data_IF_132795364814
#
_entry.id   IF_132795364814
#
_cell.length_a   1.000
_cell.length_b   1.000
_cell.length_c   1.000
_cell.angle_alpha   90.00
_cell.angle_beta   90.00
_cell.angle_gamma   90.00
#
_symmetry.space_group_name_H-M   'P 1'
#
loop_
_entity.id
_entity.type
_entity.pdbx_description
1 polymer ?
#
# COMPACT_ATOMS: atom_id res chain seq x y z
N UNK A 1 1.11 23.35 16.06
CA UNK A 1 0.69 22.63 14.40
C UNK A 1 1.20 21.11 14.09
N UNK A 2 2.69 21.02 14.64
CA UNK A 2 3.21 19.87 14.00
C UNK A 2 3.00 18.85 15.07
N UNK A 3 3.17 19.08 16.11
CA UNK A 3 2.68 18.61 17.57
C UNK A 3 1.27 18.12 17.92
N UNK A 4 0.01 18.85 17.51
CA UNK A 4 -1.06 18.45 17.20
C UNK A 4 -1.40 16.97 16.33
N UNK A 5 -0.42 17.27 15.32
CA UNK A 5 -1.00 16.23 14.18
C UNK A 5 -0.14 14.93 14.58
N UNK A 6 1.08 14.54 15.09
CA UNK A 6 1.84 14.24 15.74
C UNK A 6 1.26 13.45 16.80
N UNK A 7 0.38 14.51 17.50
CA UNK A 7 -0.54 13.77 18.77
C UNK A 7 -1.77 13.18 17.97
N UNK A 8 -2.34 13.84 16.94
CA UNK A 8 -3.74 12.41 16.35
C UNK A 8 -3.29 11.48 15.70
N UNK A 9 -2.16 11.41 15.43
CA UNK A 9 -1.32 10.17 14.29
C UNK A 9 -1.43 8.89 15.65
N UNK A 10 -0.51 9.17 16.99
CA UNK A 10 -0.52 8.47 17.95
C UNK A 10 -1.21 8.14 18.13
N UNK A 11 -2.49 8.69 18.72
CA UNK A 11 -3.66 8.39 19.29
C UNK A 11 -4.71 7.35 18.81
N UNK A 12 -4.80 7.55 17.50
CA UNK A 12 -5.05 6.40 16.47
C UNK A 12 -4.25 5.54 16.52
N UNK A 13 -2.98 5.87 16.33
CA UNK A 13 -2.67 4.29 16.48
C UNK A 13 -2.95 3.29 17.76
N UNK A 14 -2.63 3.85 18.19
CA UNK A 14 -2.63 3.31 20.16
C UNK A 14 -4.26 2.91 19.78
N UNK A 15 -5.43 3.22 19.31
CA UNK A 15 -6.55 3.00 19.51
C UNK A 15 -6.85 1.48 18.75
N UNK A 16 -5.99 1.39 17.82
CA UNK A 16 -6.52 0.69 16.30
C UNK A 16 -4.92 -0.60 16.71
N UNK A 17 -4.33 -0.24 17.41
CA UNK A 17 -3.05 -0.69 17.51
C UNK A 17 -3.13 -2.10 18.55
N UNK A 18 -3.27 -3.49 17.97
CA UNK A 18 -3.68 -4.87 18.39
C UNK A 18 -5.39 -5.35 18.82
N UNK A 19 -5.78 -4.23 18.11
CA UNK A 19 -7.21 -4.09 18.85
C UNK A 19 -8.26 -4.67 17.65
N UNK A 20 -9.21 -5.59 17.83
CA UNK A 20 -8.75 -6.37 19.24
C UNK A 20 -7.92 -7.88 18.77
N UNK A 21 -7.72 -8.51 19.76
CA UNK A 21 -6.40 -9.34 19.60
C UNK A 21 -6.88 -10.69 19.07
N UNK A 22 -7.78 -10.98 18.79
CA UNK A 22 -8.69 -12.12 18.60
C UNK A 22 -8.59 -11.82 16.83
N UNK A 23 -8.01 -10.92 15.82
CA UNK A 23 -7.45 -10.69 14.74
C UNK A 23 -5.57 -10.64 14.50
N UNK A 24 -5.17 -11.05 15.41
CA UNK A 24 -3.75 -10.99 15.60
C UNK A 24 -3.18 -12.10 14.32
N UNK A 25 -3.60 -13.40 14.27
CA UNK A 25 -3.17 -14.06 13.55
C UNK A 25 -3.86 -13.38 11.78
N UNK A 26 -4.95 -13.01 11.58
CA UNK A 26 -5.44 -12.60 10.63
C UNK A 26 -4.50 -11.34 9.98
N UNK A 27 -4.50 -10.46 10.89
CA UNK A 27 -3.45 -9.06 10.92
C UNK A 27 -2.21 -9.30 9.84
N UNK A 28 -1.42 -10.32 10.69
CA UNK A 28 -0.21 -10.90 10.19
C UNK A 28 -0.19 -11.29 9.04
N UNK A 29 -1.21 -12.06 8.73
CA UNK A 29 -1.66 -13.05 7.28
C UNK A 29 -1.58 -11.53 6.90
N UNK A 30 -2.77 -11.21 6.85
CA UNK A 30 -3.12 -10.30 5.73
C UNK A 30 -2.05 -9.19 5.12
N UNK A 31 -0.89 -9.00 6.03
CA UNK A 31 -0.12 -7.99 6.33
C UNK A 31 1.48 -8.85 5.22
N UNK A 32 1.07 -9.88 5.05
CA UNK A 32 2.18 -10.70 4.17
C UNK A 32 1.96 -10.58 2.64
N UNK A 33 2.79 -9.99 1.86
CA UNK A 33 2.72 -10.24 0.64
C UNK A 33 2.15 -11.20 -0.35
N UNK A 34 2.46 -12.58 -0.04
CA UNK A 34 1.75 -13.66 -0.56
C UNK A 34 0.03 -14.08 -0.30
N UNK A 35 0.00 -13.19 0.86
CA UNK A 35 -1.59 -13.11 1.00
C UNK A 35 -2.45 -12.33 -0.24
N UNK A 36 -1.59 -11.21 -0.88
CA UNK A 36 -1.88 -10.56 -2.20
C UNK A 36 -2.45 -11.05 -3.20
N UNK A 37 -1.39 -12.49 -3.32
CA UNK A 37 -1.67 -12.99 -4.44
C UNK A 37 -2.90 -13.67 -5.58
N UNK A 38 -3.57 -13.82 -5.07
CA UNK A 38 -5.00 -14.27 -5.39
C UNK A 38 -5.78 -12.49 -5.93
N UNK A 39 -5.42 -11.89 -5.83
CA UNK A 39 -5.21 -10.45 -5.97
C UNK A 39 -4.78 -10.03 -7.16
N UNK A 40 -3.71 -9.93 -7.15
CA UNK A 40 -2.67 -10.09 -8.48
C UNK A 40 -2.72 -10.73 -9.56
N UNK A 41 -3.66 -12.17 -9.34
CA UNK A 41 -3.97 -12.64 -10.45
C UNK A 41 -5.39 -12.52 -10.74
N UNK A 42 -6.02 -12.42 -10.06
CA UNK A 42 -7.47 -11.65 -11.03
C UNK A 42 -7.11 -10.53 -11.54
N UNK A 43 -6.34 -9.54 -11.35
CA UNK A 43 -6.01 -8.07 -12.02
C UNK A 43 -5.40 -9.18 -13.12
N UNK A 44 -4.00 -9.70 -12.99
CA UNK A 44 -3.70 -9.96 -14.18
C UNK A 44 -4.72 -10.71 -15.79
N UNK A 45 -5.01 -11.23 -14.80
CA UNK A 45 -6.52 -12.51 -15.51
C UNK A 45 -7.37 -11.08 -16.43
N UNK A 46 -7.87 -10.25 -15.50
CA UNK A 46 -8.64 -9.06 -16.26
C UNK A 46 -7.95 -8.10 -16.77
N UNK A 47 -6.96 -7.83 -17.30
CA UNK A 47 -6.05 -7.58 -18.24
C UNK A 47 -6.10 -7.76 -19.21
N UNK A 48 -5.90 -8.90 -19.69
CA UNK A 48 -5.65 -10.01 -21.08
C UNK A 48 -7.27 -10.26 -21.09
N UNK A 49 -7.92 -10.40 -20.15
CA UNK A 49 -9.69 -10.99 -20.75
C UNK A 49 -10.22 -10.19 -22.16
N UNK A 50 -10.88 -10.73 -23.40
CA UNK A 50 -11.50 -10.31 -23.90
C UNK A 50 -10.46 -9.18 -24.86
N UNK A 51 -9.32 -9.01 -24.97
CA UNK A 51 -8.31 -7.84 -25.70
C UNK A 51 -7.28 -9.10 -26.27
N UNK A 52 -6.61 -7.98 -27.56
CA UNK A 52 -5.31 -8.89 -27.64
C UNK A 52 -3.93 -8.46 -26.94
N UNK A 53 -3.58 -9.77 -27.31
CA UNK A 53 -2.21 -9.98 -26.77
C UNK A 53 -1.26 -8.78 -26.03
N UNK A 54 -1.12 -8.02 -27.17
CA UNK A 54 -0.38 -6.91 -27.08
C UNK A 54 -1.04 -5.68 -26.08
N UNK A 55 -2.60 -5.35 -26.38
CA UNK A 55 -2.92 -4.52 -25.23
C UNK A 55 -3.14 -4.91 -24.00
N UNK A 56 -3.10 -6.65 -23.73
CA UNK A 56 -2.91 -7.00 -22.35
C UNK A 56 -1.29 -6.94 -21.58
N UNK A 57 -0.22 -7.18 -22.14
CA UNK A 57 0.83 -6.91 -22.40
C UNK A 57 1.37 -5.16 -21.88
N UNK A 58 0.81 -4.36 -22.69
CA UNK A 58 1.03 -2.63 -22.11
C UNK A 58 0.06 -2.28 -21.05
N UNK A 59 -1.20 -3.04 -20.97
CA UNK A 59 -1.42 -2.91 -19.60
C UNK A 59 -0.87 -3.23 -18.25
N UNK A 60 -0.16 -4.43 -18.45
CA UNK A 60 0.69 -5.05 -17.35
C UNK A 60 1.62 -4.12 -17.41
N UNK A 61 2.26 -3.58 -17.93
CA UNK A 61 3.47 -2.63 -17.88
C UNK A 61 3.16 -1.39 -17.56
N UNK A 62 2.14 -0.91 -17.70
CA UNK A 62 1.38 0.14 -17.03
C UNK A 62 1.38 -0.37 -14.73
N UNK A 63 0.61 -1.70 -14.83
CA UNK A 63 0.57 -2.40 -13.46
C UNK A 63 1.80 -2.03 -12.92
N UNK A 64 2.90 -2.74 -13.55
CA UNK A 64 4.46 -2.68 -13.39
C UNK A 64 4.90 -2.16 -13.02
N UNK A 65 4.83 -0.53 -13.95
CA UNK A 65 5.87 0.60 -14.23
C UNK A 65 5.17 1.23 -12.51
N UNK A 66 3.94 0.94 -12.37
CA UNK A 66 2.98 1.39 -11.49
C UNK A 66 4.20 1.11 -9.99
N UNK A 67 3.99 -0.71 -10.11
CA UNK A 67 3.91 -0.49 -8.23
C UNK A 67 5.84 -0.83 -8.49
N UNK A 68 6.44 -0.94 -9.34
CA UNK A 68 7.80 -0.21 -8.86
C UNK A 68 8.46 0.80 -8.95
N UNK A 69 7.68 1.81 -9.51
CA UNK A 69 7.78 3.14 -9.41
C UNK A 69 7.34 3.73 -7.94
N UNK A 70 6.61 3.64 -7.37
CA UNK A 70 5.50 3.92 -5.97
C UNK A 70 6.30 3.17 -4.76
N UNK A 71 6.73 1.76 -5.18
CA UNK A 71 7.94 1.03 -3.89
C UNK A 71 8.91 1.69 -4.08
N UNK A 72 9.88 1.84 -5.52
CA UNK A 72 11.28 2.12 -5.48
C UNK A 72 11.48 3.99 -4.79
N UNK A 73 10.52 5.00 -5.01
CA UNK A 73 10.12 6.30 -4.49
C UNK A 73 9.71 6.21 -3.49
N UNK A 74 8.77 5.23 -2.69
CA UNK A 74 8.54 5.22 -1.04
C UNK A 74 10.06 4.58 -0.71
N UNK A 75 10.92 3.71 -1.10
CA UNK A 75 11.58 3.00 -0.09
C UNK A 75 13.00 3.64 -0.18
N UNK A 76 13.23 4.23 -1.31
CA UNK A 76 14.64 4.44 -1.63
C UNK A 76 14.73 6.54 -1.72
N UNK A 77 13.57 6.69 -2.00
CA UNK A 77 13.83 8.62 -2.01
C UNK A 77 12.95 8.95 -0.24
N UNK A 78 11.46 9.02 -0.49
CA UNK A 78 10.50 9.42 0.49
C UNK A 78 11.30 8.91 1.60
N UNK A 79 11.39 8.10 2.48
CA UNK A 79 11.42 7.43 3.77
C UNK A 79 13.07 7.56 4.15
N UNK A 80 14.38 7.74 3.14
CA UNK A 80 15.42 8.39 3.78
C UNK A 80 14.94 10.10 3.81
N UNK A 81 14.22 10.47 2.56
CA UNK A 81 14.33 11.88 2.82
C UNK A 81 13.49 12.75 4.01
N UNK A 82 12.35 11.69 4.68
CA UNK A 82 11.63 11.98 5.58
C UNK A 82 12.36 11.92 6.66
N UNK A 83 12.93 11.00 7.05
CA UNK A 83 13.69 10.22 7.93
C UNK A 83 12.10 9.77 9.40
N UNK A 84 11.46 10.08 9.28
CA UNK A 84 9.95 9.76 9.97
C UNK A 84 10.43 8.44 10.63
N UNK A 85 10.60 8.20 12.12
CA UNK A 85 10.67 6.73 12.68
C UNK A 85 9.15 6.06 12.25
N UNK A 86 9.72 4.97 12.22
CA UNK A 86 8.24 4.38 12.62
C UNK A 86 7.74 4.31 13.86
N UNK A 87 6.43 3.88 14.47
CA UNK A 87 5.71 3.49 16.06
C UNK A 87 6.94 2.51 16.80
N UNK A 88 6.79 1.58 16.33
CA UNK A 88 7.83 0.01 16.77
C UNK A 88 9.22 0.60 16.86
N UNK A 89 10.10 1.85 16.63
CA UNK A 89 11.17 2.59 16.90
C UNK A 89 10.95 3.21 17.80
N UNK A 90 10.09 4.16 17.50
CA UNK A 90 10.06 5.42 17.96
C UNK A 90 9.73 5.15 20.09
N UNK A 91 10.92 5.78 20.65
CA UNK A 91 11.77 5.64 21.86
C UNK A 91 10.26 5.61 22.75
N UNK A 92 9.42 6.97 22.79
CA UNK A 92 8.13 7.31 23.74
C UNK A 92 7.05 6.34 23.32
N UNK A 93 6.96 5.24 22.19
CA UNK A 93 5.80 4.55 21.66
C UNK A 93 5.86 3.17 21.44
N UNK A 94 7.26 2.59 21.54
CA UNK A 94 7.57 1.23 21.57
C UNK A 94 7.21 0.45 22.58
N UNK A 95 6.93 0.37 23.30
CA UNK A 95 6.56 -0.10 24.99
C UNK A 95 5.15 -0.02 25.34
N UNK A 96 4.17 0.93 24.92
CA UNK A 96 2.73 1.12 24.42
C UNK A 96 2.09 0.30 23.51
N UNK A 97 3.13 -0.43 22.68
CA UNK A 97 2.51 -0.66 21.08
C UNK A 97 2.62 -2.30 21.51
N UNK A 98 1.33 -3.14 20.87
CA UNK A 98 1.13 -4.64 20.47
C UNK A 98 1.97 -4.62 19.32
N UNK A 99 3.19 -5.70 19.58
CA UNK A 99 3.57 -5.67 18.45
C UNK A 99 3.97 -7.25 17.90
N UNK A 100 3.47 -7.79 16.59
CA UNK A 100 3.85 -9.03 16.17
C UNK A 100 5.08 -9.80 16.46
N UNK A 101 5.12 -11.03 17.56
CA UNK A 101 5.95 -11.80 18.06
C UNK A 101 5.77 -12.91 17.05
N UNK A 102 7.06 -13.45 16.75
CA UNK A 102 7.58 -14.56 16.01
C UNK A 102 7.48 -15.91 16.61
N UNK A 103 7.58 -17.26 16.38
CA UNK A 103 7.65 -18.20 16.67
C UNK A 103 9.05 -18.49 17.62
N UNK A 104 10.12 -17.43 17.04
CA UNK A 104 11.61 -17.65 17.51
C UNK A 104 11.84 -16.88 18.62
N UNK A 105 10.44 -15.80 18.76
CA UNK A 105 10.39 -15.03 20.16
C UNK A 105 10.55 -13.72 19.58
N UNK A 106 11.34 -13.72 18.49
CA UNK A 106 11.48 -12.30 17.55
C UNK A 106 10.20 -11.19 17.58
N UNK A 107 10.72 -9.76 17.29
CA UNK A 107 9.15 -9.07 17.28
C UNK A 107 9.72 -8.17 16.43
N UNK A 108 8.74 -8.59 15.28
CA UNK A 108 8.55 -7.82 14.25
C UNK A 108 8.44 -6.05 14.28
N UNK A 109 8.89 -5.51 14.05
CA UNK A 109 9.31 -4.13 13.99
C UNK A 109 9.04 -3.22 12.47
N UNK A 110 9.14 -4.16 11.13
CA UNK A 110 9.87 -3.51 10.26
C UNK A 110 10.88 -3.00 9.83
N UNK A 111 11.39 -1.87 9.08
CA UNK A 111 12.56 -1.15 8.54
C UNK A 111 12.07 -0.16 10.06
N UNK A 112 13.63 0.85 10.04
CA UNK A 112 13.46 2.39 10.79
C UNK A 112 12.32 3.29 10.42
N UNK A 113 12.55 3.87 9.18
CA UNK A 113 11.73 4.72 9.10
C UNK A 113 10.74 4.27 8.31
N UNK A 114 9.41 4.95 8.12
CA UNK A 114 7.59 4.71 8.05
C UNK A 114 7.38 5.62 6.90
N UNK A 115 7.31 7.02 6.80
CA UNK A 115 6.49 7.79 5.82
C UNK A 115 7.98 8.07 4.58
N UNK A 116 6.59 7.57 3.14
CA UNK A 116 5.38 6.81 3.50
C UNK A 116 5.29 5.55 3.35
N UNK A 117 3.68 4.34 3.48
CA UNK A 117 3.82 3.18 3.89
C UNK A 117 3.63 3.19 2.47
N UNK A 118 4.89 1.79 2.06
CA UNK A 118 5.19 1.30 0.51
C UNK A 118 3.88 0.67 0.39
N UNK A 119 3.44 -0.20 1.39
CA UNK A 119 2.00 -1.06 1.39
C UNK A 119 1.11 -0.18 0.66
N UNK A 120 0.39 0.96 1.51
CA UNK A 120 -0.75 1.81 1.16
C UNK A 120 -0.25 2.37 -0.27
N UNK A 121 1.01 2.51 -0.81
CA UNK A 121 1.61 3.23 -1.81
C UNK A 121 1.14 2.62 -3.10
N UNK A 122 1.91 1.15 -3.05
CA UNK A 122 1.95 0.00 -3.80
C UNK A 122 0.58 -0.69 -4.05
N UNK A 123 -0.70 -0.62 -2.47
CA UNK A 123 -1.63 -1.18 -2.93
C UNK A 123 -2.86 -0.32 -3.27
N UNK A 124 -2.49 1.00 -2.94
CA UNK A 124 -3.83 1.87 -3.59
C UNK A 124 -3.04 2.58 -4.92
N UNK A 125 -2.01 2.22 -5.51
CA UNK A 125 -1.29 2.35 -6.62
C UNK A 125 -1.98 1.56 -7.71
N UNK A 126 -1.75 -0.08 -7.54
CA UNK A 126 -2.90 -1.13 -7.95
C UNK A 126 -4.08 -0.72 -8.51
N UNK A 127 -4.93 -0.66 -7.10
CA UNK A 127 -6.58 -0.32 -7.39
C UNK A 127 -6.80 1.50 -8.41
N UNK A 128 -5.48 2.08 -7.84
CA UNK A 128 -5.94 3.03 -9.18
C UNK A 128 -5.86 2.79 -10.51
N UNK A 129 -4.81 1.79 -10.66
CA UNK A 129 -4.19 1.96 -12.34
C UNK A 129 -5.41 0.76 -12.55
N UNK A 130 -5.46 -0.62 -11.90
CA UNK A 130 -7.25 -1.37 -12.34
C UNK A 130 -7.90 -0.55 -12.54
N UNK A 131 -8.57 0.56 -11.59
CA UNK A 131 -9.61 1.21 -11.90
C UNK A 131 -9.94 2.09 -13.08
N UNK A 132 -8.53 2.60 -13.28
CA UNK A 132 -8.31 3.33 -14.60
C UNK A 132 -8.51 2.33 -15.94
N UNK A 133 -7.95 1.56 -15.89
CA UNK A 133 -7.66 0.49 -16.83
C UNK A 133 -9.06 -0.31 -17.22
N UNK A 134 -9.99 -0.93 -16.51
CA UNK A 134 -10.73 -1.92 -16.59
C UNK A 134 -11.99 -1.63 -16.29
N UNK A 135 -12.47 -0.24 -15.40
CA UNK A 135 -13.39 0.77 -15.33
C UNK A 135 -13.86 0.05 -13.85
N UNK A 136 -14.78 0.76 -12.86
CA UNK A 136 -15.13 1.31 -11.87
C UNK A 136 -16.25 -0.24 -11.29
N UNK A 137 -16.89 -0.89 -12.06
CA UNK A 137 -17.96 -1.97 -11.64
C UNK A 137 -16.66 -3.11 -11.09
N UNK A 138 -15.69 -3.53 -11.83
CA UNK A 138 -15.06 -4.34 -11.82
C UNK A 138 -13.91 -4.81 -10.58
N UNK A 139 -13.43 -3.47 -10.37
CA UNK A 139 -12.42 -3.25 -9.52
C UNK A 139 -12.49 -2.35 -8.21
N UNK A 140 -13.88 -1.51 -7.92
CA UNK A 140 -14.03 -0.92 -6.77
C UNK A 140 -13.78 -1.53 -5.62
N UNK A 141 -13.54 -2.70 -5.62
CA UNK A 141 -13.50 -4.37 -4.61
C UNK A 141 -12.25 -3.79 -4.00
N UNK A 142 -11.20 -3.31 -5.08
CA UNK A 142 -9.32 -2.91 -4.66
C UNK A 142 -9.05 -2.26 -3.84
N UNK A 143 -10.36 -1.22 -3.89
CA UNK A 143 -9.80 0.42 -2.91
C UNK A 143 -10.11 -0.91 -1.76
N UNK A 144 -10.94 -1.14 -1.40
CA UNK A 144 -11.66 -2.19 0.21
C UNK A 144 -10.20 -2.72 0.23
N UNK A 145 -9.62 -3.70 -0.08
CA UNK A 145 -9.18 -4.46 -0.24
C UNK A 145 -7.23 -3.88 0.35
N UNK A 146 -7.12 -2.82 -0.66
CA UNK A 146 -5.97 -1.41 0.05
C UNK A 146 -6.13 -0.89 0.77
N UNK A 147 -7.08 -0.63 1.68
CA UNK A 147 -7.50 -0.30 2.90
C UNK A 147 -7.44 -1.51 3.66
N UNK A 148 -7.88 -2.48 4.11
CA UNK A 148 -7.36 -3.30 4.44
C UNK A 148 -6.03 -4.02 4.63
N UNK A 149 -5.35 -3.96 3.52
CA UNK A 149 -4.06 -4.49 3.85
C UNK A 149 -3.24 -2.94 4.49
N UNK A 150 -3.53 -2.23 3.91
CA UNK A 150 -3.01 -0.60 4.68
C UNK A 150 -3.27 -0.80 6.34
N UNK A 151 -5.14 -1.03 6.69
CA UNK A 151 -4.89 -0.59 7.94
C UNK A 151 -4.53 -2.22 9.17
N UNK A 152 -3.95 -3.06 8.51
CA UNK A 152 -2.95 -4.25 9.43
C UNK A 152 -1.70 -3.41 9.19
N UNK A 153 -1.08 -2.50 8.92
CA UNK A 153 0.14 -1.42 9.29
C UNK A 153 0.32 -1.15 10.38
N UNK A 154 -1.39 -0.45 10.55
CA UNK A 154 -1.27 0.03 12.11
C UNK A 154 -2.08 -0.76 13.05
N UNK A 155 -2.87 -1.61 12.72
CA UNK A 155 -3.14 -2.53 13.99
C UNK A 155 -1.33 -3.67 14.29
N UNK A 156 -0.41 -3.52 13.12
CA UNK A 156 0.83 -4.13 13.58
C UNK A 156 2.06 -3.32 14.16
N UNK A 157 1.38 -2.19 14.37
CA UNK A 157 2.64 -0.92 15.55
C UNK A 157 3.43 -0.40 14.49
N UNK A 158 3.46 -0.92 12.89
CA UNK A 158 4.61 -0.38 12.27
C UNK A 158 4.20 0.76 11.07
N UNK A 159 3.39 1.57 10.88
CA UNK A 159 3.01 2.43 10.18
C UNK A 159 2.02 3.57 11.22
N UNK A 160 2.28 4.71 11.43
CA UNK A 160 0.97 5.43 11.90
C UNK A 160 0.01 5.97 11.04
N UNK A 161 -1.35 5.96 11.13
CA UNK A 161 -2.38 6.93 10.02
C UNK A 161 -1.66 7.50 9.20
N UNK A 162 -1.27 8.64 9.02
CA UNK A 162 -0.49 9.50 8.26
C UNK A 162 0.17 8.77 7.09
N UNK A 163 1.03 7.97 7.72
CA UNK A 163 1.99 6.90 6.77
C UNK A 163 0.86 6.45 5.66
N UNK A 164 0.11 5.95 6.34
CA UNK A 164 -1.04 5.12 4.78
C UNK A 164 -1.97 6.28 4.06
N UNK A 165 -2.08 7.42 5.18
CA UNK A 165 -2.74 8.59 3.96
C UNK A 165 -2.10 9.05 2.63
N UNK A 166 -1.19 9.50 3.36
CA UNK A 166 0.11 9.88 2.34
C UNK A 166 0.60 9.13 1.62
N UNK A 167 0.56 7.92 1.80
CA UNK A 167 1.55 6.46 0.44
C UNK A 167 -0.17 6.34 -0.10
N UNK A 168 -1.34 6.47 0.70
CA UNK A 168 -2.39 6.26 -1.02
C UNK A 168 -2.44 6.51 -1.36
N UNK A 169 -2.22 8.63 -1.08
CA UNK A 169 -2.31 9.51 -2.10
C UNK A 169 -1.52 9.20 -2.93
N UNK A 170 0.27 9.53 -3.05
CA UNK A 170 1.52 9.47 -3.21
C UNK A 170 1.06 8.00 -4.91
N UNK A 171 0.49 7.05 -4.22
CA UNK A 171 -0.01 5.61 -5.18
C UNK A 171 -1.27 5.86 -5.79
N UNK A 172 -1.74 6.66 -5.59
CA UNK A 172 -3.07 6.79 -6.47
C UNK A 172 -2.44 7.79 -7.49
N UNK A 173 -1.96 9.01 -7.53
CA UNK A 173 -1.43 10.01 -8.02
C UNK A 173 -0.28 9.24 -8.81
N UNK A 174 0.30 8.15 -8.68
CA UNK A 174 1.61 8.30 -9.40
C UNK A 174 1.01 6.69 -10.50
N UNK A 175 -0.22 6.38 -10.25
CA UNK A 175 -1.42 5.80 -11.03
C UNK A 175 -1.83 6.14 -11.90
N UNK A 176 -2.23 7.81 -11.26
CA UNK A 176 -3.20 8.57 -12.26
C UNK A 176 -1.99 9.15 -13.44
N UNK A 177 -0.94 9.47 -13.26
CA UNK A 177 0.09 10.07 -14.28
C UNK A 177 1.05 9.50 -14.60
N UNK A 178 1.01 8.13 -14.31
CA UNK A 178 1.57 6.43 -15.35
C UNK A 178 0.78 6.38 -16.53
N UNK A 179 -0.49 6.57 -15.99
CA UNK A 179 -2.01 6.42 -16.74
C UNK A 179 -1.81 7.33 -18.18
N UNK A 180 -1.74 8.77 -17.78
CA UNK A 180 -1.80 9.55 -18.24
C UNK A 180 -0.59 9.51 -19.10
N UNK A 181 0.73 9.55 -18.71
CA UNK A 181 1.97 9.58 -19.74
C UNK A 181 2.06 8.29 -20.72
N UNK A 182 1.63 6.97 -20.37
CA UNK A 182 1.19 6.14 -21.50
C UNK A 182 -0.16 6.24 -22.79
N UNK A 183 -0.97 6.75 -22.05
CA UNK A 183 -2.28 7.27 -23.02
C UNK A 183 -2.14 7.94 -23.80
N UNK A 184 -0.96 9.10 -23.75
CA UNK A 184 -0.17 9.83 -24.64
C UNK A 184 0.72 9.27 -25.78
N UNK A 185 1.00 8.16 -25.28
CA UNK A 185 2.25 7.82 -25.95
C UNK A 185 1.75 6.64 -26.97
N UNK A 186 0.89 5.91 -26.11
CA UNK A 186 0.27 4.73 -26.92
C UNK A 186 -1.06 4.93 -27.16
N UNK A 187 -2.06 6.07 -27.69
CA UNK A 187 -3.39 6.60 -27.77
C UNK A 187 -4.02 5.74 -27.89
N UNK A 188 -3.64 5.12 -29.44
CA UNK A 188 -4.41 4.18 -30.39
C UNK A 188 -4.44 2.37 -29.64
N UNK A 189 -3.61 2.18 -28.72
CA UNK A 189 -3.56 0.68 -28.45
C UNK A 189 -3.87 0.55 -27.16
N UNK A 190 -4.51 1.49 -25.66
CA UNK A 190 -5.56 1.48 -25.56
C UNK A 190 -6.84 1.62 -25.41
N UNK A 191 -7.07 2.47 -26.47
CA UNK A 191 -8.66 2.59 -26.25
C UNK A 191 -9.37 2.09 -27.47
N UNK A 192 -8.41 1.04 -28.87
CA UNK A 192 -9.52 0.28 -29.46
C UNK A 192 -9.65 -0.60 -28.99
#
# INVERSE_FOLDING_TARGET
>A
MKDTLQAWDEAVLLLLNGAPESLSAVGWWLSQPWSSTPVYLFVIWRLFKGVPWQRGALRLAMVLVTFAGTDAISSRVLKPGFERLRPSHNPDLSEALILHQHEDGSVYRGGRFGFVSSHASNTFGLAAMAFLLLGSTATRWLWLWAAIVSWTRIYLGVHYPGDIVFGALFGTGFAAATHQLFSRVFKEKITA
#
